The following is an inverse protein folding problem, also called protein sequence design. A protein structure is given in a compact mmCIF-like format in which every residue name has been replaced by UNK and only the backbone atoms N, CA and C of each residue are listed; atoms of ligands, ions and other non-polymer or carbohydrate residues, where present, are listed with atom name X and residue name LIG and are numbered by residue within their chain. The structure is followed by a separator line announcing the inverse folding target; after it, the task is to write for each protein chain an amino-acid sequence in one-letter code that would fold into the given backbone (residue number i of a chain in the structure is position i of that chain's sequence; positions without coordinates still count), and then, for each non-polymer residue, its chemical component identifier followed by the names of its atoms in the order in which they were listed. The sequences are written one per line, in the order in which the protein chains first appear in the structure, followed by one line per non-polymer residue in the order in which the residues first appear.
data_IF_142685642757
#
_entry.id   IF_142685642757
#
_cell.length_a   1.000
_cell.length_b   1.000
_cell.length_c   1.000
_cell.angle_alpha   90.00
_cell.angle_beta   90.00
_cell.angle_gamma   90.00
#
_symmetry.space_group_name_H-M   'P 1'
#
loop_
_entity.id
_entity.type
_entity.pdbx_description
1 polymer ?
#
# COMPACT_ATOMS: atom_id res chain seq x y z
N UNK A 1 18.09 -17.56 -4.84
CA UNK A 1 18.52 -18.27 -5.72
C UNK A 1 18.74 -16.61 -6.72
N UNK A 2 17.69 -16.20 -7.25
CA UNK A 2 17.80 -14.90 -8.37
C UNK A 2 19.02 -13.72 -7.71
N UNK A 3 18.67 -13.47 -6.61
CA UNK A 3 19.08 -12.07 -6.91
C UNK A 3 20.36 -12.43 -6.17
N UNK A 4 21.27 -13.70 -5.73
CA UNK A 4 22.38 -14.31 -5.66
C UNK A 4 23.56 -14.20 -6.90
N UNK A 5 22.30 -14.86 -8.05
CA UNK A 5 22.83 -14.94 -9.19
C UNK A 5 23.56 -13.85 -10.12
N UNK A 6 22.29 -12.58 -9.41
CA UNK A 6 22.80 -11.16 -10.36
C UNK A 6 23.67 -10.63 -9.14
N UNK A 7 24.19 -10.73 -8.09
CA UNK A 7 25.12 -10.34 -7.07
C UNK A 7 24.45 -8.73 -6.47
N UNK A 8 22.76 -8.84 -6.75
CA UNK A 8 22.47 -8.14 -6.04
C UNK A 8 22.44 -7.70 -4.67
N UNK A 9 22.44 -6.38 -4.29
CA UNK A 9 22.87 -5.59 -2.92
C UNK A 9 22.01 -4.96 -2.96
N UNK A 10 21.65 -4.23 -1.49
CA UNK A 10 20.40 -3.61 -1.00
C UNK A 10 18.93 -4.24 -1.23
N UNK A 11 18.24 -3.38 -0.85
CA UNK A 11 16.82 -3.98 -1.09
C UNK A 11 15.91 -3.60 -2.34
N UNK A 12 15.41 -4.85 -3.17
CA UNK A 12 14.45 -4.83 -4.48
C UNK A 12 13.95 -6.24 -3.96
N UNK A 13 13.06 -5.73 -5.16
CA UNK A 13 11.63 -6.29 -4.79
C UNK A 13 11.88 -7.72 -6.25
N UNK A 14 11.09 -8.84 -6.11
CA UNK A 14 10.77 -9.63 -7.34
C UNK A 14 9.30 -9.97 -7.92
N UNK A 15 9.03 -9.63 -8.48
CA UNK A 15 7.36 -9.81 -9.10
C UNK A 15 7.19 -11.24 -9.72
N UNK A 16 6.36 -11.84 -8.89
CA UNK A 16 5.38 -12.58 -9.78
C UNK A 16 3.96 -12.96 -10.23
N UNK A 17 3.91 -12.93 -11.30
CA UNK A 17 2.62 -13.61 -11.33
C UNK A 17 1.96 -15.00 -11.36
N UNK A 18 0.73 -15.33 -10.35
CA UNK A 18 0.28 -16.48 -10.00
C UNK A 18 -1.06 -16.79 -10.75
N UNK A 19 -0.66 -17.80 -11.65
CA UNK A 19 -2.22 -18.17 -12.63
C UNK A 19 -3.25 -18.72 -11.59
N UNK A 20 -4.15 -19.34 -12.30
CA UNK A 20 -5.47 -20.44 -11.68
C UNK A 20 -5.06 -21.37 -11.14
N UNK A 21 -3.73 -22.15 -11.55
CA UNK A 21 -3.52 -23.98 -10.74
C UNK A 21 -2.32 -23.05 -10.02
N UNK A 22 -2.01 -22.01 -9.32
CA UNK A 22 -1.00 -21.75 -8.49
C UNK A 22 0.02 -22.06 -8.98
N UNK A 23 0.45 -21.93 -10.08
CA UNK A 23 1.81 -21.43 -10.46
C UNK A 23 2.26 -20.51 -10.56
N UNK A 24 3.72 -20.06 -10.10
CA UNK A 24 4.66 -18.86 -9.81
C UNK A 24 4.94 -18.21 -11.58
N UNK A 25 4.90 -17.80 -12.13
CA UNK A 25 6.00 -16.42 -13.18
C UNK A 25 6.51 -15.79 -12.76
N UNK A 26 7.93 -15.03 -12.66
CA UNK A 26 8.33 -14.07 -12.79
C UNK A 26 8.12 -13.18 -13.54
N UNK A 27 7.85 -11.83 -13.15
CA UNK A 27 7.75 -11.10 -14.25
C UNK A 27 9.43 -10.32 -14.40
N UNK A 28 9.42 -9.32 -13.50
CA UNK A 28 10.16 -8.21 -13.19
C UNK A 28 11.20 -8.19 -11.70
N UNK A 29 12.18 -7.89 -11.93
CA UNK A 29 12.74 -7.47 -10.42
C UNK A 29 12.89 -5.85 -10.51
N UNK A 30 11.92 -5.44 -9.19
CA UNK A 30 12.83 -3.83 -9.20
C UNK A 30 13.59 -3.45 -7.92
N UNK A 31 14.64 -2.76 -8.99
CA UNK A 31 16.24 -2.83 -7.99
C UNK A 31 15.90 -1.43 -7.16
N UNK A 32 15.17 -1.09 -6.26
CA UNK A 32 15.04 -0.03 -5.75
C UNK A 32 13.59 -0.45 -4.55
N UNK A 33 13.71 0.39 -3.78
CA UNK A 33 12.36 0.19 -2.87
C UNK A 33 11.25 0.52 -3.32
N UNK A 34 10.04 -0.39 -2.73
CA UNK A 34 8.90 -0.51 -3.23
C UNK A 34 8.00 0.56 -2.94
N UNK A 35 7.06 1.57 -2.88
CA UNK A 35 6.29 2.31 -2.35
C UNK A 35 5.02 1.28 -1.04
N UNK A 36 4.75 0.24 -1.41
CA UNK A 36 4.07 -0.71 -0.72
C UNK A 36 5.02 -1.01 0.31
N UNK A 37 6.21 -0.97 0.69
CA UNK A 37 7.47 -1.32 1.48
C UNK A 37 7.20 -1.88 3.10
N UNK A 38 5.83 -0.28 3.50
CA UNK A 38 5.46 -0.60 4.63
C UNK A 38 4.88 -1.57 5.21
N UNK A 39 3.97 -2.48 4.19
CA UNK A 39 3.23 -3.10 4.70
C UNK A 39 4.05 -4.89 4.99
N UNK A 40 5.41 -4.73 4.44
CA UNK A 40 6.30 -5.58 4.94
C UNK A 40 7.05 -5.51 6.08
N UNK A 41 6.97 -3.94 6.62
CA UNK A 41 8.05 -3.68 7.67
C UNK A 41 6.93 -3.96 8.84
N UNK A 42 5.55 -3.69 8.59
CA UNK A 42 4.60 -4.21 9.58
C UNK A 42 4.23 -5.38 10.20
N UNK A 43 4.59 -6.22 9.02
CA UNK A 43 4.45 -8.24 9.88
C UNK A 43 5.95 -8.56 9.63
N UNK A 44 6.76 -7.67 9.42
CA UNK A 44 8.01 -8.45 9.88
C UNK A 44 9.07 -7.96 10.93
N UNK A 45 8.69 -6.70 11.15
CA UNK A 45 9.43 -5.65 12.06
C UNK A 45 10.66 -5.31 11.52
N UNK A 46 11.00 -5.15 10.69
CA UNK A 46 12.02 -4.98 9.77
C UNK A 46 11.85 -3.88 9.17
N UNK A 47 12.87 -2.67 9.88
CA UNK A 47 13.10 -1.50 8.88
C UNK A 47 13.67 -1.33 7.88
N UNK A 48 13.08 -1.73 6.53
CA UNK A 48 13.71 -1.53 5.37
C UNK A 48 15.17 -0.43 5.07
N UNK A 49 14.63 0.96 5.27
CA UNK A 49 15.01 2.03 4.84
C UNK A 49 16.18 2.28 5.70
N UNK A 50 16.18 1.64 7.10
CA UNK A 50 17.53 1.42 7.45
C UNK A 50 18.22 0.37 7.73
N UNK A 51 17.93 -0.74 6.58
CA UNK A 51 18.66 -1.58 6.47
C UNK A 51 19.21 -1.54 5.30
N UNK A 52 18.63 -0.77 4.25
CA UNK A 52 19.30 -0.11 2.85
C UNK A 52 20.42 0.85 3.10
N UNK A 53 20.48 1.52 4.55
CA UNK A 53 21.21 2.91 4.93
C UNK A 53 22.55 2.08 5.39
N UNK A 54 22.80 0.94 6.14
CA UNK A 54 23.42 0.16 6.57
C UNK A 54 24.19 -0.99 5.74
N UNK A 55 23.59 -1.53 4.99
CA UNK A 55 23.71 -2.01 3.62
C UNK A 55 24.82 -1.17 2.80
N UNK A 56 24.34 -0.10 2.74
CA UNK A 56 24.96 0.82 1.57
C UNK A 56 26.43 1.43 2.85
N UNK A 57 26.29 1.80 3.71
CA UNK A 57 27.74 1.80 4.36
C UNK A 57 28.47 0.08 4.72
N UNK A 58 28.20 -0.42 3.73
CA UNK A 58 29.12 -1.58 4.22
C UNK A 58 28.70 -2.72 5.29
N UNK A 59 27.73 -2.22 5.97
CA UNK A 59 27.50 -3.23 7.34
C UNK A 59 26.25 -4.54 6.60
N UNK A 60 26.92 -5.69 7.71
CA UNK A 60 26.38 -6.93 7.24
C UNK A 60 24.45 -6.94 6.80
N UNK A 61 23.64 -7.53 6.65
CA UNK A 61 22.35 -7.88 7.53
C UNK A 61 22.38 -7.93 9.10
N UNK A 62 21.61 -6.99 9.63
CA UNK A 62 21.32 -7.19 10.99
C UNK A 62 20.14 -8.72 11.47
N UNK A 63 20.11 -9.30 10.55
CA UNK A 63 19.13 -11.11 10.76
C UNK A 63 19.76 -11.71 9.60
N UNK A 64 19.45 -12.63 10.43
CA UNK A 64 19.42 -14.14 9.90
C UNK A 64 17.99 -14.37 8.59
N UNK A 65 18.02 -15.46 7.68
CA UNK A 65 16.75 -15.73 7.21
C UNK A 65 15.82 -16.26 8.42
N UNK A 66 16.03 -16.98 9.18
CA UNK A 66 15.34 -17.64 10.19
C UNK A 66 14.57 -16.75 11.23
N UNK A 67 15.29 -15.58 11.61
CA UNK A 67 15.05 -14.38 12.13
C UNK A 67 13.41 -13.72 11.41
N UNK A 68 13.83 -13.95 10.21
CA UNK A 68 12.36 -13.15 9.65
C UNK A 68 10.87 -13.61 10.04
N UNK A 69 9.82 -13.64 10.71
CA UNK A 69 8.59 -13.92 11.10
C UNK A 69 7.86 -13.24 10.72
N UNK A 70 6.54 -13.77 9.91
CA UNK A 70 6.02 -12.68 9.13
C UNK A 70 3.75 -12.84 10.62
N UNK A 71 3.78 -11.69 10.97
CA UNK A 71 3.23 -11.72 12.58
C UNK A 71 1.88 -11.00 11.92
N UNK A 72 0.88 -11.40 12.28
CA UNK A 72 -0.44 -10.61 11.63
C UNK A 72 -0.53 -10.09 10.31
N UNK A 73 -0.92 -9.36 9.99
CA UNK A 73 -1.85 -8.97 8.72
C UNK A 73 -1.64 -7.48 8.35
N UNK A 74 -1.16 -6.88 7.62
CA UNK A 74 -0.71 -5.32 6.70
C UNK A 74 -1.68 -4.92 5.61
N UNK A 75 -2.48 -4.12 5.86
CA UNK A 75 -2.83 -3.33 4.40
C UNK A 75 -2.45 -2.20 4.27
N UNK A 76 -2.18 -1.46 3.08
CA UNK A 76 -1.68 -0.18 2.90
C UNK A 76 -2.54 0.23 1.42
N UNK A 77 -3.72 1.36 1.86
CA UNK A 77 -3.82 2.08 0.78
C UNK A 77 -3.34 3.55 0.70
N UNK A 78 -2.89 3.75 -1.05
CA UNK A 78 -2.68 4.71 -1.50
C UNK A 78 -3.63 5.49 -1.57
N UNK A 79 -3.51 7.01 -0.72
CA UNK A 79 -4.61 7.84 -1.10
C UNK A 79 -4.08 8.65 -1.92
N UNK A 80 -4.65 8.93 -2.97
CA UNK A 80 -4.29 9.84 -4.64
C UNK A 80 -5.50 11.57 -4.10
N UNK A 81 -4.58 12.14 -4.68
CA UNK A 81 -5.50 13.56 -4.76
C UNK A 81 -6.48 13.21 -6.76
N UNK A 82 -7.08 12.54 -6.38
CA UNK A 82 -7.94 11.81 -7.70
C UNK A 82 -9.13 11.83 -7.37
N UNK A 83 -9.69 12.24 -8.46
CA UNK A 83 -11.68 11.54 -8.30
C UNK A 83 -11.55 10.23 -8.05
N UNK A 84 -12.83 9.48 -7.06
CA UNK A 84 -13.17 8.00 -6.52
C UNK A 84 -13.39 7.19 -7.83
N UNK A 85 -14.06 7.56 -9.21
CA UNK A 85 -15.38 7.02 -9.65
C UNK A 85 -14.40 7.27 -11.30
N UNK A 86 -13.50 8.57 -11.43
CA UNK A 86 -13.12 8.21 -12.89
C UNK A 86 -11.29 8.54 -12.69
N UNK A 87 -11.08 8.81 -11.66
CA UNK A 87 -9.17 8.51 -11.72
C UNK A 87 -8.67 9.47 -12.22
N UNK A 88 -9.53 10.59 -12.79
CA UNK A 88 -8.98 12.09 -12.89
C UNK A 88 -7.91 12.71 -12.13
N UNK A 89 -7.06 13.77 -12.48
CA UNK A 89 -6.27 13.65 -11.25
C UNK A 89 -7.18 15.36 -10.46
N UNK A 90 -6.56 15.61 -9.35
CA UNK A 90 -7.34 16.32 -9.07
C UNK A 90 -6.40 17.61 -7.80
N UNK A 91 -5.55 18.28 -8.74
CA UNK A 91 -5.09 19.25 -8.15
C UNK A 91 -5.25 20.67 -7.50
N UNK A 92 -5.12 20.74 -6.33
CA UNK A 92 -5.90 22.12 -5.84
C UNK A 92 -4.64 22.08 -4.24
N UNK A 93 -5.45 23.38 -3.52
CA UNK A 93 -5.27 23.59 -1.92
C UNK A 93 -5.91 22.24 -0.87
N UNK A 94 -5.31 22.29 -0.30
CA UNK A 94 -6.15 21.34 1.15
C UNK A 94 -6.33 22.25 1.98
N UNK A 95 -7.37 22.37 2.18
CA UNK A 95 -7.97 23.22 2.92
C UNK A 95 -7.86 22.57 4.64
N UNK A 96 -8.02 21.51 4.53
CA UNK A 96 -8.19 20.91 5.90
C UNK A 96 -7.41 19.25 5.90
N UNK A 97 -6.58 19.19 6.83
CA UNK A 97 -5.99 17.53 6.72
C UNK A 97 -6.02 17.39 8.26
N UNK A 98 -6.56 16.24 8.35
CA UNK A 98 -6.83 15.51 9.53
C UNK A 98 -6.61 13.69 9.54
N UNK A 99 -4.84 13.66 9.55
CA UNK A 99 -4.41 12.08 9.34
C UNK A 99 -5.49 10.94 10.86
N UNK A 100 -5.35 10.02 10.33
CA UNK A 100 -5.86 8.60 11.20
C UNK A 100 -5.17 8.62 12.45
N UNK A 101 -5.35 7.65 13.69
CA UNK A 101 -4.07 7.35 14.15
C UNK A 101 -4.95 6.27 15.09
N UNK A 102 -4.44 5.99 16.24
CA UNK A 102 -4.38 5.19 17.37
C UNK A 102 -3.78 3.26 16.80
N UNK A 103 -3.58 2.78 17.57
CA UNK A 103 -3.00 1.52 17.65
C UNK A 103 -3.18 0.48 16.07
N UNK A 104 -2.18 0.21 15.76
CA UNK A 104 -2.02 -0.26 14.40
C UNK A 104 -2.33 0.48 13.19
N UNK A 105 -2.08 1.86 13.06
CA UNK A 105 -2.12 2.77 12.49
C UNK A 105 -1.04 3.77 11.95
N UNK A 106 -0.67 3.29 10.74
CA UNK A 106 0.67 4.35 10.65
C UNK A 106 -0.04 5.21 8.91
N UNK A 107 0.90 6.04 9.27
CA UNK A 107 0.85 7.19 8.03
C UNK A 107 2.18 7.70 7.18
N UNK A 108 2.10 7.70 6.00
CA UNK A 108 3.08 8.41 5.72
C UNK A 108 3.04 9.02 4.62
N UNK A 109 3.14 10.41 4.73
CA UNK A 109 2.48 11.66 4.31
C UNK A 109 3.45 12.70 4.17
N UNK A 110 3.20 13.92 3.44
CA UNK A 110 4.41 14.83 3.14
C UNK A 110 3.17 16.10 3.25
N UNK A 111 1.74 15.80 3.35
CA UNK A 111 0.96 17.09 3.24
C UNK A 111 0.64 17.30 4.85
N UNK A 112 0.15 18.70 5.11
CA UNK A 112 -0.47 19.21 5.87
C UNK A 112 -1.68 20.16 5.61
N UNK A 113 -2.04 20.61 6.43
CA UNK A 113 -3.08 21.92 6.28
C UNK A 113 -2.40 23.51 5.30
N UNK A 114 -2.96 23.77 4.25
CA UNK A 114 -2.45 24.74 3.42
C UNK A 114 -1.28 24.13 2.45
N UNK A 115 -0.94 23.05 2.53
CA UNK A 115 -0.48 21.76 1.33
C UNK A 115 -1.42 22.61 -0.22
N UNK A 116 -0.09 22.53 -0.99
CA UNK A 116 -0.36 22.89 -2.63
C UNK A 116 -0.58 21.66 -3.78
N UNK A 117 -1.49 20.85 -3.86
CA UNK A 117 -0.44 19.47 -4.69
C UNK A 117 -1.33 20.03 -6.04
N UNK A 118 0.39 20.04 -6.42
CA UNK A 118 0.16 20.23 -8.62
C UNK A 118 0.06 19.44 -9.20
N UNK A 119 -0.24 19.38 -10.38
CA UNK A 119 -0.04 18.81 -11.56
C UNK A 119 0.95 17.85 -12.19
N UNK A 120 2.03 18.43 -11.62
CA UNK A 120 3.33 18.11 -11.57
C UNK A 120 4.04 16.78 -11.09
N UNK A 121 3.68 16.49 -10.44
CA UNK A 121 4.10 15.12 -9.93
C UNK A 121 3.07 14.37 -9.35
N UNK A 122 2.99 12.37 -9.37
CA UNK A 122 2.58 11.65 -8.66
C UNK A 122 1.36 12.28 -7.99
N UNK A 123 -0.01 11.77 -8.38
CA UNK A 123 -0.96 11.99 -7.13
C UNK A 123 -1.25 11.44 -5.77
N UNK A 124 -0.33 10.76 -5.58
CA UNK A 124 0.11 10.09 -4.29
C UNK A 124 0.20 10.93 -2.98
N UNK A 125 -0.44 10.99 -2.00
CA UNK A 125 -0.58 12.39 -1.09
C UNK A 125 -0.09 11.89 0.54
N UNK A 126 -0.61 10.38 0.67
CA UNK A 126 -0.52 9.76 1.72
C UNK A 126 -0.80 7.90 1.44
N UNK A 127 0.10 7.32 2.05
CA UNK A 127 0.11 6.29 2.55
C UNK A 127 -0.62 5.84 4.14
N UNK A 128 -1.87 4.93 3.95
CA UNK A 128 -2.88 5.37 4.76
C UNK A 128 -2.02 3.40 5.41
N UNK A 129 -1.47 2.65 6.38
CA UNK A 129 -1.19 1.75 6.57
C UNK A 129 -1.63 1.64 7.61
N UNK A 130 -2.11 -0.01 7.82
CA UNK A 130 -2.91 -0.59 9.30
C UNK A 130 -2.13 -1.66 9.25
N UNK A 131 -1.84 -2.26 10.92
CA UNK A 131 -1.36 -3.75 10.77
C UNK A 131 -2.12 -4.78 11.88
N UNK A 132 -2.67 -5.89 11.77
CA UNK A 132 -3.81 -6.62 12.87
C UNK A 132 -2.82 -7.75 12.99
N UNK A 133 -3.25 -8.65 13.92
CA UNK A 133 -3.47 -9.93 14.33
C UNK A 133 -3.99 -11.19 13.31
N UNK A 134 -5.00 -10.87 12.90
CA UNK A 134 -5.60 -11.19 11.73
C UNK A 134 -6.17 -10.31 10.56
N UNK A 135 -6.57 -10.98 9.06
CA UNK A 135 -6.91 -10.15 8.17
C UNK A 135 -7.61 -9.06 8.15
N UNK A 136 -8.75 -9.80 9.15
CA UNK A 136 -10.36 -9.48 9.65
C UNK A 136 -10.25 -8.13 10.29
N UNK A 137 -9.43 -8.23 11.14
CA UNK A 137 -8.64 -7.26 11.95
C UNK A 137 -8.41 -5.91 11.32
N UNK A 138 -7.42 -6.24 10.59
CA UNK A 138 -6.88 -5.25 9.52
C UNK A 138 -7.88 -4.52 9.08
N UNK A 139 -8.72 -5.53 8.47
CA UNK A 139 -10.36 -4.73 7.54
C UNK A 139 -11.03 -3.87 8.30
N UNK A 140 -11.15 -4.68 9.50
CA UNK A 140 -11.93 -3.32 10.43
C UNK A 140 -11.10 -2.19 10.52
N UNK A 141 -9.94 -2.29 10.81
CA UNK A 141 -8.90 -1.25 11.25
C UNK A 141 -8.83 0.04 9.92
N UNK A 142 -8.57 -0.68 8.79
CA UNK A 142 -8.35 -0.02 8.48
C UNK A 142 -10.03 0.94 7.64
N UNK A 143 -11.03 0.48 7.47
CA UNK A 143 -12.36 0.48 7.61
C UNK A 143 -12.29 2.14 9.12
N UNK A 144 -12.32 1.88 10.04
CA UNK A 144 -12.17 2.73 10.91
C UNK A 144 -10.97 3.77 10.29
N UNK A 145 -9.77 3.62 10.24
CA UNK A 145 -9.00 4.69 9.94
C UNK A 145 -9.00 5.26 8.47
N UNK A 146 -9.91 5.19 7.57
CA UNK A 146 -10.43 5.54 6.16
C UNK A 146 -10.96 6.58 6.59
N UNK A 147 -12.57 6.02 7.62
CA UNK A 147 -13.28 7.23 8.42
C UNK A 147 -13.01 8.52 8.83
N UNK A 148 -12.04 8.37 9.77
CA UNK A 148 -11.09 9.14 10.34
C UNK A 148 -10.69 10.33 9.37
N UNK A 149 -9.72 9.63 8.61
CA UNK A 149 -9.11 10.39 7.53
C UNK A 149 -9.95 11.35 6.68
N UNK A 150 -9.69 12.87 7.47
CA UNK A 150 -9.98 13.99 6.65
C UNK A 150 -9.32 14.68 5.49
N UNK A 151 -9.65 14.89 4.01
CA UNK A 151 -8.76 15.45 3.41
C UNK A 151 -9.89 16.25 2.57
N UNK A 152 -9.98 17.65 2.98
CA UNK A 152 -10.89 19.02 2.12
C UNK A 152 -10.06 19.82 1.46
N UNK A 153 -10.62 20.35 -0.03
CA UNK A 153 -10.33 21.20 -0.80
C UNK A 153 -10.13 20.47 -2.54
N UNK A 154 -10.09 19.27 -2.45
CA UNK A 154 -9.40 18.39 -3.46
C UNK A 154 -10.19 16.73 -3.04
N UNK A 155 -10.29 16.39 -4.18
CA UNK A 155 -10.93 14.94 -4.40
C UNK A 155 -10.27 14.02 -4.06
N UNK A 156 -10.11 12.56 -3.34
CA UNK A 156 -9.19 11.42 -3.35
C UNK A 156 -9.86 10.54 -3.01
N UNK A 157 -8.92 9.22 -2.99
CA UNK A 157 -9.40 7.98 -3.08
C UNK A 157 -9.61 7.30 -2.28
N UNK A 158 -10.28 8.12 -0.47
CA UNK A 158 -10.55 7.65 -0.13
C UNK A 158 -12.35 6.78 0.17
N UNK A 159 -12.85 7.41 -0.72
CA UNK A 159 -14.54 7.21 -1.28
C UNK A 159 -14.05 5.34 -1.89
N UNK A 160 -13.43 5.31 -2.63
CA UNK A 160 -13.41 4.11 -3.62
C UNK A 160 -12.30 2.77 -2.57
N UNK A 161 -11.51 3.33 -2.17
CA UNK A 161 -11.17 2.45 -0.74
C UNK A 161 -12.27 1.83 0.35
N UNK A 162 -13.33 2.87 0.37
CA UNK A 162 -14.34 2.02 1.44
C UNK A 162 -14.93 1.58 0.91
N UNK A 163 -15.45 1.79 -0.42
CA UNK A 163 -16.49 0.48 -1.19
C UNK A 163 -15.76 -0.62 -1.80
N UNK A 164 -14.43 -0.59 -2.17
CA UNK A 164 -13.69 -1.45 -2.27
C UNK A 164 -13.50 -3.02 -0.86
N UNK A 165 -13.23 -2.36 0.29
CA UNK A 165 -12.83 -2.64 1.78
C UNK A 165 -14.81 -3.57 1.81
N UNK A 166 -15.88 -2.95 1.57
CA UNK A 166 -17.31 -3.40 1.83
C UNK A 166 -17.81 -4.31 0.72
N UNK A 167 -16.85 -4.46 -0.18
CA UNK A 167 -16.85 -5.82 -1.54
C UNK A 167 -16.39 -7.05 -0.59
N UNK A 168 -17.65 -7.98 -0.70
CA UNK A 168 -17.49 -9.60 -0.31
C UNK A 168 -16.32 -10.05 -0.92
N UNK A 169 -15.97 -10.18 -2.05
CA UNK A 169 -14.69 -10.60 -2.34
C UNK A 169 -13.44 -10.10 -2.32
N UNK A 170 -13.20 -8.95 -1.94
CA UNK A 170 -12.39 -8.07 -1.28
C UNK A 170 -11.79 -8.78 -0.08
N UNK A 171 -13.24 -9.04 0.73
CA UNK A 171 -13.10 -9.63 1.89
C UNK A 171 -12.83 -11.09 2.48
N UNK A 172 -12.80 -11.50 1.39
CA UNK A 172 -12.83 -13.27 0.91
C UNK A 172 -11.80 -13.80 0.42
N UNK A 173 -10.82 -12.68 0.09
CA UNK A 173 -9.53 -12.69 -0.66
C UNK A 173 -9.78 -13.55 -1.72
N UNK A 174 -10.78 -12.97 -2.91
CA UNK A 174 -11.18 -13.39 -4.00
C UNK A 174 -10.67 -12.60 -5.22
N UNK A 175 -9.95 -12.04 -5.36
CA UNK A 175 -9.51 -10.99 -6.21
C UNK A 175 -8.53 -11.59 -7.32
N UNK A 176 -8.42 -10.85 -8.38
CA UNK A 176 -7.56 -10.77 -9.14
C UNK A 176 -6.96 -9.30 -9.94
N UNK A 177 -5.58 -9.06 -10.70
CA UNK A 177 -5.41 -8.17 -11.26
C UNK A 177 -6.50 -7.19 -11.88
N UNK A 178 -8.01 -8.16 -12.77
CA UNK A 178 -8.68 -7.79 -12.96
C UNK A 178 -10.08 -7.55 -12.16
N UNK A 179 -9.86 -6.97 -10.88
CA UNK A 179 -10.67 -6.81 -9.61
C UNK A 179 -11.17 -5.30 -9.96
N UNK A 180 -10.76 -4.25 -10.39
CA UNK A 180 -10.97 -3.23 -10.38
C UNK A 180 -11.77 -2.75 -12.11
N UNK A 181 -11.45 -3.35 -12.75
CA UNK A 181 -12.36 -3.60 -14.00
C UNK A 181 -13.38 -4.15 -14.14
N UNK A 182 -13.65 -5.26 -13.26
CA UNK A 182 -15.06 -5.86 -12.51
C UNK A 182 -15.90 -4.83 -12.08
N UNK A 183 -15.08 -4.45 -10.74
CA UNK A 183 -15.58 -3.56 -9.23
C UNK A 183 -15.90 -2.23 -10.30
N UNK A 184 -15.69 -1.77 -11.00
CA UNK A 184 -16.09 -0.26 -11.68
C UNK A 184 -17.20 -0.35 -12.98
N UNK A 185 -17.34 -1.37 -13.60
CA UNK A 185 -18.20 -2.03 -14.11
C UNK A 185 -19.88 -2.24 -13.98
N UNK A 186 -20.63 -1.12 -14.62
CA UNK A 186 -22.06 -1.40 -14.35
C UNK A 186 -22.33 -2.71 -14.33
N UNK A 187 -23.35 -3.12 -13.14
CA UNK A 187 -24.00 -4.64 -13.51
C UNK A 187 -24.63 -4.61 -14.60
N UNK A 188 -24.27 -5.95 -15.50
CA UNK A 188 -24.88 -6.49 -16.64
C UNK A 188 -26.81 -6.33 -16.23
N UNK A 189 -26.85 -5.62 -17.18
CA UNK A 189 -28.64 -5.18 -17.59
C UNK A 189 -29.33 -6.49 -17.51
N UNK A 190 -30.13 -7.06 -16.80
CA UNK A 190 -30.83 -8.41 -16.84
C UNK A 190 -31.90 -7.90 -17.70
#
# INVERSE_FOLDING_TARGET
EAAQAVRYRNAGTVEFLLDKERRFYFMEMNTRIQVEHPITEEVTGIDLVKEQIRIATGQPLSWKQQDVKMIGHSIECRINAECPDTFAPCAGLITRCQMPGGPGVRVDTAIEPGSEITPHYDSLIAKLIVHGATREEALARMRRALDECVIEGIKTTIPLHRRILDDPDFQKGRFSTAFLERFSSPPPAG
#
